data_IF_059744941843
#
_entry.id   IF_059744941843
#
_cell.length_a   1.000
_cell.length_b   1.000
_cell.length_c   1.000
_cell.angle_alpha   90.00
_cell.angle_beta   90.00
_cell.angle_gamma   90.00
#
_symmetry.space_group_name_H-M   'P 1'
#
loop_
_entity.id
_entity.type
_entity.pdbx_description
1 polymer ?
#
# COMPACT_ATOMS: atom_id res chain seq x y z
N UNK A 1 -9.23 12.02 -13.80
CA UNK A 1 -8.55 13.73 -14.07
C UNK A 1 -9.45 14.92 -14.78
N UNK A 2 -9.35 15.88 -14.61
CA UNK A 2 -9.93 16.88 -15.89
C UNK A 2 -9.14 16.87 -17.06
N UNK A 3 -9.74 18.13 -17.62
CA UNK A 3 -9.35 18.44 -19.31
C UNK A 3 -7.90 19.13 -19.05
N UNK A 4 -7.55 19.46 -17.95
CA UNK A 4 -6.06 20.24 -17.83
C UNK A 4 -5.15 19.93 -16.99
N UNK A 5 -5.23 17.79 -16.89
CA UNK A 5 -4.38 16.77 -16.10
C UNK A 5 -4.56 17.44 -14.55
N UNK A 6 -5.26 17.96 -14.13
CA UNK A 6 -5.76 18.05 -12.47
C UNK A 6 -5.95 17.19 -12.29
N UNK A 7 -5.77 16.03 -11.30
CA UNK A 7 -6.37 15.06 -10.37
C UNK A 7 -7.14 15.25 -9.08
N UNK A 8 -7.99 15.07 -9.14
CA UNK A 8 -9.10 14.75 -8.48
C UNK A 8 -9.52 13.70 -7.30
N UNK A 9 -9.44 13.79 -6.29
CA UNK A 9 -9.35 12.51 -5.67
C UNK A 9 -11.27 12.56 -5.69
N UNK A 10 -11.82 10.92 -6.16
CA UNK A 10 -13.25 10.97 -5.88
C UNK A 10 -13.51 9.40 -5.43
N UNK A 11 -14.80 9.21 -5.70
CA UNK A 11 -15.07 8.05 -4.69
C UNK A 11 -14.74 8.40 -3.18
N UNK A 12 -15.19 9.27 -2.23
CA UNK A 12 -14.70 9.21 -1.18
C UNK A 12 -16.12 8.38 -0.19
N UNK A 13 -16.57 7.70 -1.04
CA UNK A 13 -17.94 6.74 -0.54
C UNK A 13 -18.00 5.92 -0.93
N UNK A 14 -18.75 4.53 -0.36
CA UNK A 14 -19.32 3.47 -1.32
C UNK A 14 -20.24 3.67 -2.57
N UNK A 15 -19.76 3.99 -3.21
CA UNK A 15 -20.32 4.55 -4.75
C UNK A 15 -20.22 2.88 -5.11
N UNK A 16 -21.33 1.89 -4.94
CA UNK A 16 -21.23 0.66 -5.44
C UNK A 16 -21.63 0.43 -6.91
N UNK A 17 -20.70 1.49 -7.66
CA UNK A 17 -20.96 0.32 -9.12
C UNK A 17 -19.43 0.14 -8.78
N UNK A 18 -19.96 -1.34 -9.17
CA UNK A 18 -18.52 -2.13 -9.85
C UNK A 18 -17.80 -1.60 -11.02
N UNK A 19 -16.50 -0.75 -10.65
CA UNK A 19 -15.74 -0.64 -12.12
C UNK A 19 -14.72 -1.18 -12.35
N UNK A 20 -14.67 -2.31 -11.53
CA UNK A 20 -13.89 -3.67 -11.54
C UNK A 20 -14.36 -4.80 -10.85
N UNK A 21 -14.83 -5.82 -10.65
CA UNK A 21 -14.83 -6.87 -9.97
C UNK A 21 -13.54 -7.84 -9.88
N UNK A 22 -12.48 -6.90 -10.14
CA UNK A 22 -11.03 -7.72 -10.10
C UNK A 22 -10.58 -7.75 -8.63
N UNK A 23 -10.20 -5.97 -8.47
CA UNK A 23 -10.00 -5.70 -7.23
C UNK A 23 -10.27 -6.26 -6.01
N UNK A 24 -11.83 -6.15 -6.07
CA UNK A 24 -12.61 -6.40 -4.90
C UNK A 24 -12.89 -7.63 -4.77
N UNK A 25 -12.00 -8.29 -3.41
CA UNK A 25 -12.63 -9.35 -2.37
C UNK A 25 -13.94 -9.25 -1.38
N UNK A 26 -14.32 -10.32 -2.08
CA UNK A 26 -16.11 -10.96 -0.79
C UNK A 26 -15.00 -11.11 0.62
N UNK A 27 -15.13 -10.34 1.71
CA UNK A 27 -14.99 -10.87 2.94
C UNK A 27 -15.49 -12.14 3.47
N UNK A 28 -15.15 -12.90 4.08
CA UNK A 28 -16.33 -14.37 4.43
C UNK A 28 -17.02 -13.73 5.64
N UNK A 29 -16.68 -13.44 6.57
CA UNK A 29 -17.84 -12.64 7.45
C UNK A 29 -18.78 -11.82 7.25
N UNK A 30 -18.91 -11.01 6.60
CA UNK A 30 -20.03 -9.77 6.62
C UNK A 30 -20.62 -9.95 4.95
N UNK A 31 -19.88 -10.61 3.98
CA UNK A 31 -19.99 -10.18 2.30
C UNK A 31 -19.52 -9.09 1.92
N UNK A 32 -18.71 -8.29 2.62
CA UNK A 32 -18.31 -6.93 2.12
C UNK A 32 -17.39 -7.18 1.01
N UNK A 33 -17.38 -6.25 -0.18
CA UNK A 33 -17.01 -6.08 -1.00
C UNK A 33 -15.63 -5.39 -1.16
N UNK A 34 -14.44 -5.50 -0.95
CA UNK A 34 -13.51 -4.43 0.28
C UNK A 34 -11.90 -4.82 -0.91
N UNK A 35 -11.09 -3.44 -1.22
CA UNK A 35 -10.10 -3.26 -1.78
C UNK A 35 -9.25 -3.95 -1.25
N UNK A 36 -8.88 -5.34 -0.76
CA UNK A 36 -8.09 -5.37 -0.13
C UNK A 36 -6.47 -5.44 0.37
N UNK A 37 -6.14 -5.72 -1.01
CA UNK A 37 -4.66 -5.27 -1.37
C UNK A 37 -4.49 -3.63 -1.61
N UNK A 38 -5.23 -2.83 -1.12
CA UNK A 38 -5.08 -1.54 -0.77
C UNK A 38 -5.04 -0.82 0.71
N UNK A 39 -6.01 -1.76 1.34
CA UNK A 39 -6.12 -1.76 2.82
C UNK A 39 -4.97 -1.75 3.62
N UNK A 40 -4.90 -0.99 4.70
CA UNK A 40 -3.91 -1.24 6.14
C UNK A 40 -3.92 -2.40 6.40
N UNK A 41 -2.92 -3.15 6.98
CA UNK A 41 -3.19 -3.93 8.04
C UNK A 41 -3.92 -4.30 9.17
N UNK A 42 -3.76 -3.39 9.78
CA UNK A 42 -5.00 -3.04 11.49
C UNK A 42 -6.74 -3.04 10.16
N UNK A 43 -6.73 -2.39 9.42
CA UNK A 43 -8.04 -2.68 8.42
C UNK A 43 -8.42 -4.02 7.94
N UNK A 44 -7.84 -4.63 7.15
CA UNK A 44 -7.74 -5.87 7.03
C UNK A 44 -8.00 -6.85 8.06
N UNK A 45 -7.81 -6.45 9.49
CA UNK A 45 -8.16 -7.48 11.04
C UNK A 45 -9.14 -6.59 11.35
N UNK A 46 -9.84 -5.29 11.59
CA UNK A 46 -10.60 -4.74 12.25
C UNK A 46 -11.52 -4.75 11.29
N UNK A 47 -11.39 -3.73 9.99
CA UNK A 47 -12.18 -2.85 9.16
C UNK A 47 -12.37 -1.84 9.70
N UNK A 48 -11.62 -1.67 10.47
CA UNK A 48 -11.47 0.27 10.94
C UNK A 48 -10.77 1.08 10.09
N UNK A 49 -11.05 2.42 9.19
CA UNK A 49 -10.64 3.47 8.84
C UNK A 49 -10.12 4.50 9.20
N UNK A 50 -9.01 4.88 9.02
CA UNK A 50 -8.45 6.26 9.20
C UNK A 50 -8.16 6.65 8.88
N UNK A 51 -7.32 8.32 8.96
CA UNK A 51 -6.52 8.82 7.83
C UNK A 51 -4.83 8.41 7.89
N UNK A 52 -4.48 7.19 8.86
CA UNK A 52 -3.43 6.43 8.92
C UNK A 52 -3.50 5.49 8.19
N UNK A 53 -4.76 4.70 7.83
CA UNK A 53 -4.53 3.50 6.94
C UNK A 53 -5.15 4.15 5.46
N UNK A 54 -5.37 5.55 5.32
CA UNK A 54 -5.81 6.30 3.95
C UNK A 54 -3.78 6.43 3.45
N UNK A 55 -3.16 6.75 4.14
CA UNK A 55 -1.98 7.23 4.30
C UNK A 55 -1.16 5.70 3.56
N UNK A 56 -1.70 4.70 4.11
CA UNK A 56 -1.38 3.70 3.85
C UNK A 56 -1.80 3.10 2.10
N UNK A 57 -3.20 3.29 2.00
CA UNK A 57 -3.78 2.84 0.58
C UNK A 57 -3.21 4.29 -0.22
N UNK A 58 -2.57 5.59 0.05
CA UNK A 58 -1.44 6.20 -0.65
C UNK A 58 -0.78 5.86 -0.81
N UNK A 59 0.00 5.35 -0.43
CA UNK A 59 1.53 4.23 -0.45
C UNK A 59 1.42 3.43 -1.78
N UNK A 60 0.53 2.51 -1.76
CA UNK A 60 -0.09 1.72 -2.87
C UNK A 60 -0.26 2.43 -3.85
N UNK A 61 -0.97 3.66 -3.82
CA UNK A 61 -1.19 4.35 -4.82
C UNK A 61 -0.05 4.80 -5.68
N UNK A 62 0.79 5.35 -4.80
CA UNK A 62 1.77 6.18 -5.32
C UNK A 62 3.17 4.81 -6.10
N UNK A 63 2.95 3.62 -5.71
CA UNK A 63 3.40 2.49 -6.56
C UNK A 63 2.73 1.93 -7.65
N UNK A 64 1.25 2.29 -7.98
CA UNK A 64 0.64 2.18 -8.78
C UNK A 64 1.42 2.95 -10.02
N UNK A 65 1.44 4.79 -9.98
CA UNK A 65 1.83 5.79 -10.61
C UNK A 65 2.82 5.17 -10.89
N UNK A 66 4.20 4.75 -10.51
CA UNK A 66 5.19 4.53 -10.44
C UNK A 66 5.17 3.05 -11.40
N UNK A 67 4.64 2.36 -11.23
CA UNK A 67 4.45 1.26 -12.41
C UNK A 67 3.22 1.69 -13.73
N UNK A 68 2.41 2.34 -13.23
CA UNK A 68 1.70 2.66 -14.31
C UNK A 68 0.54 1.88 -14.21
N UNK A 69 -0.29 1.82 -13.55
CA UNK A 69 -0.95 0.77 -13.09
C UNK A 69 -0.79 -0.93 -13.22
N UNK A 70 0.26 -1.42 -13.23
CA UNK A 70 0.32 -2.71 -12.80
C UNK A 70 -0.40 -2.86 -11.39
N UNK A 71 -1.37 -3.91 -11.23
CA UNK A 71 -1.64 -4.62 -10.03
C UNK A 71 -0.78 -4.92 -8.65
N UNK A 72 -1.06 -4.26 -8.16
CA UNK A 72 -0.47 -4.65 -6.39
C UNK A 72 -0.26 -6.14 -6.27
N UNK A 73 0.87 -6.54 -5.59
CA UNK A 73 0.60 -8.18 -5.70
C UNK A 73 0.07 -8.92 -6.20
N UNK A 74 0.49 -8.88 -7.54
CA UNK A 74 0.17 -9.93 -8.32
C UNK A 74 -0.14 -11.15 -8.65
N UNK A 75 1.30 -11.71 -7.71
CA UNK A 75 1.21 -12.75 -7.02
C UNK A 75 0.81 -13.62 -5.81
N UNK A 76 0.06 -12.49 -5.47
CA UNK A 76 -0.54 -12.72 -3.96
C UNK A 76 -2.48 -12.76 -4.17
N UNK A 77 -2.54 -13.93 -3.75
CA UNK A 77 -3.86 -13.77 -3.82
C UNK A 77 -4.73 -13.13 -2.64
N UNK A 78 -5.81 -12.51 -2.70
CA UNK A 78 -5.99 -11.71 -1.93
C UNK A 78 -6.70 -12.05 -0.50
N UNK A 79 -7.11 -13.56 -0.50
CA UNK A 79 -7.30 -14.13 1.18
C UNK A 79 -6.18 -14.02 1.42
N UNK A 80 -4.28 -14.01 1.38
CA UNK A 80 -3.57 -14.62 1.96
C UNK A 80 -2.80 -12.93 2.30
N UNK A 81 -3.21 -11.80 1.45
CA UNK A 81 -2.58 -10.71 1.88
C UNK A 81 -2.20 -10.43 2.84
N UNK A 82 -3.53 -10.37 3.95
CA UNK A 82 -2.64 -10.50 5.46
C UNK A 82 -1.41 -11.05 5.84
N UNK A 83 -1.50 -11.99 5.42
CA UNK A 83 -0.44 -13.14 5.96
C UNK A 83 1.05 -12.38 5.42
N UNK A 84 0.42 -12.34 4.12
CA UNK A 84 1.39 -11.74 3.14
C UNK A 84 2.46 -10.34 3.97
N UNK A 85 1.74 -9.48 4.60
CA UNK A 85 1.90 -8.57 5.50
C UNK A 85 1.98 -8.78 6.52
N UNK A 86 1.93 -9.60 7.21
CA UNK A 86 2.38 -10.01 8.03
C UNK A 86 3.55 -10.80 8.72
N UNK A 87 4.11 -11.23 7.58
CA UNK A 87 5.58 -11.60 7.20
C UNK A 87 6.94 -10.59 7.16
N UNK A 88 5.95 -9.29 7.15
CA UNK A 88 7.00 -7.91 6.87
C UNK A 88 7.24 -7.83 5.68
N UNK A 89 6.89 -8.21 4.43
CA UNK A 89 6.68 -8.02 3.04
C UNK A 89 5.79 -7.05 2.62
N UNK A 90 6.58 -6.21 1.45
CA UNK A 90 5.81 -5.79 0.62
C UNK A 90 6.11 -5.15 -0.85
N UNK A 91 5.09 -4.55 -1.50
CA UNK A 91 5.95 -4.04 -2.68
C UNK A 91 6.96 -3.72 -3.28
N UNK A 92 8.04 -4.54 -4.11
CA UNK A 92 8.93 -3.95 -4.31
C UNK A 92 9.38 -2.66 -4.94
N UNK A 93 10.33 -2.38 -5.07
CA UNK A 93 10.67 -0.84 -5.36
C UNK A 93 10.70 -1.26 -7.33
N UNK A 94 9.37 -0.05 -7.90
CA UNK A 94 9.41 0.04 -9.47
C UNK A 94 11.15 -0.11 -10.27
N UNK A 95 11.17 -0.52 -11.28
CA UNK A 95 12.76 0.22 -11.64
C UNK A 95 13.03 1.47 -12.21
N UNK A 96 12.18 2.17 -12.13
CA UNK A 96 12.05 3.67 -12.60
C UNK A 96 11.88 4.84 -11.08
N UNK A 97 11.54 4.04 -10.19
CA UNK A 97 11.30 4.66 -9.09
C UNK A 97 12.49 5.39 -7.96
N UNK A 98 12.42 6.31 -7.86
CA UNK A 98 13.45 7.10 -6.96
C UNK A 98 13.61 6.44 -5.42
N UNK A 99 14.45 5.96 -4.99
CA UNK A 99 15.03 5.66 -3.93
C UNK A 99 14.20 6.35 -2.77
N UNK A 100 14.11 7.67 -2.63
CA UNK A 100 13.60 8.88 -2.29
C UNK A 100 12.23 8.81 -1.86
N UNK A 101 11.71 8.58 -3.18
CA UNK A 101 10.13 7.82 -3.34
C UNK A 101 9.59 6.65 -2.61
N UNK A 102 10.45 5.74 -3.18
CA UNK A 102 10.33 4.02 -2.47
C UNK A 102 10.22 4.43 -0.62
N UNK A 103 11.16 4.73 -0.21
CA UNK A 103 11.45 5.17 1.07
C UNK A 103 9.94 6.43 1.75
N UNK A 104 9.45 6.58 0.81
CA UNK A 104 8.25 7.85 1.24
C UNK A 104 7.42 6.62 1.44
N UNK A 105 7.00 5.57 0.29
CA UNK A 105 6.12 4.59 0.52
C UNK A 105 6.12 3.48 1.64
N UNK A 106 7.72 3.25 1.54
CA UNK A 106 7.67 2.34 3.39
C UNK A 106 7.43 2.49 4.34
N UNK A 107 7.58 4.07 4.31
CA UNK A 107 7.15 4.78 5.97
C UNK A 107 5.69 5.20 5.64
N UNK A 108 4.62 4.81 4.82
CA UNK A 108 3.26 4.83 3.99
C UNK A 108 2.90 3.13 4.67
N UNK A 109 3.88 2.68 4.58
CA UNK A 109 3.71 1.08 5.16
C UNK A 109 3.96 0.79 6.34
N UNK A 110 3.84 1.49 7.23
CA UNK A 110 4.57 1.20 8.22
C UNK A 110 3.56 0.70 9.43
N UNK A 111 4.16 -0.74 9.62
CA UNK A 111 3.51 -1.44 10.41
C UNK A 111 2.22 -0.75 11.74
N UNK A 112 3.16 0.01 12.59
CA UNK A 112 2.45 0.88 13.29
C UNK A 112 1.64 1.97 12.52
N UNK A 113 0.43 2.16 12.94
CA UNK A 113 -0.06 3.77 12.19
C UNK A 113 0.15 4.65 12.70
N UNK A 114 0.75 5.22 13.90
CA UNK A 114 0.92 6.36 14.27
C UNK A 114 2.31 6.78 14.24
N UNK A 115 3.43 6.04 13.44
CA UNK A 115 4.83 5.72 13.01
C UNK A 115 4.55 6.08 10.98
N UNK A 116 3.45 5.89 10.66
CA UNK A 116 2.84 6.41 9.26
C UNK A 116 2.93 8.35 9.26
N UNK A 117 3.41 8.95 8.12
CA UNK A 117 3.50 9.99 8.01
C UNK A 117 2.40 10.53 8.20
N UNK A 118 2.12 11.77 8.00
CA UNK A 118 0.64 12.60 7.79
C UNK A 118 0.66 13.20 6.24
N UNK A 119 -0.46 13.17 5.51
CA UNK A 119 -0.52 13.69 4.37
C UNK A 119 0.52 15.41 4.27
N UNK A 120 0.33 16.35 5.07
CA UNK A 120 0.88 17.64 4.72
C UNK A 120 2.70 17.02 5.21
N UNK A 121 3.15 16.13 5.70
CA UNK A 121 4.48 15.72 5.70
C UNK A 121 4.89 14.94 4.18
N UNK A 122 3.65 14.20 3.80
CA UNK A 122 3.72 13.43 2.32
C UNK A 122 4.02 14.47 1.57
N UNK A 123 3.16 15.89 1.28
CA UNK A 123 3.36 16.97 0.70
C UNK A 123 4.70 17.96 0.60
N UNK A 124 4.81 18.08 1.62
CA UNK A 124 6.52 18.49 1.78
C UNK A 124 7.55 17.91 1.40
N UNK A 125 7.22 16.50 1.29
CA UNK A 125 8.51 15.63 1.19
C UNK A 125 8.20 15.46 -0.50
N UNK A 126 7.16 14.96 -0.57
CA UNK A 126 7.19 14.96 -2.36
C UNK A 126 7.35 16.01 -3.53
N UNK A 127 7.06 17.43 -2.36
CA UNK A 127 7.00 18.42 -3.50
C UNK A 127 8.48 18.79 -3.59
N UNK A 128 9.22 18.32 -2.50
CA UNK A 128 10.79 18.31 -2.49
C UNK A 128 11.41 17.83 -3.34
N UNK A 129 10.51 16.34 -3.33
CA UNK A 129 11.60 15.33 -4.37
C UNK A 129 11.20 15.78 -6.04
N UNK A 130 10.11 15.96 -6.42
CA UNK A 130 9.54 16.41 -7.66
C UNK A 130 10.48 17.98 -8.12
N UNK A 131 10.71 18.92 -7.60
CA UNK A 131 11.68 20.21 -7.75
C UNK A 131 12.70 19.71 -8.37
N UNK A 132 13.42 18.48 -7.63
CA UNK A 132 14.82 17.80 -8.08
C UNK A 132 14.64 17.29 -9.91
N UNK A 133 13.33 17.05 -9.98
CA UNK A 133 13.35 16.16 -11.28
C UNK A 133 13.34 17.01 -12.50
N UNK A 134 13.86 17.31 -13.43
CA UNK A 134 14.05 18.25 -15.14
C UNK A 134 12.85 17.71 -16.07
N UNK A 135 12.65 16.54 -15.93
CA UNK A 135 11.64 16.10 -17.16
C UNK A 135 12.28 15.70 -17.72
N UNK A 136 13.66 14.78 -17.67
CA UNK A 136 14.50 14.01 -18.83
C UNK A 136 14.18 12.67 -19.09
N UNK A 137 13.78 12.13 -17.82
CA UNK A 137 13.81 10.68 -18.14
C UNK A 137 12.32 10.19 -17.92
N UNK A 138 11.90 9.76 -19.31
CA UNK A 138 11.16 8.75 -19.67
C UNK A 138 10.50 7.45 -19.10
N UNK A 139 9.13 7.29 -18.19
CA UNK A 139 9.00 6.06 -18.19
C UNK A 139 8.91 5.41 -19.26
N UNK A 140 9.26 4.63 -19.83
CA UNK A 140 8.26 3.56 -20.97
C UNK A 140 7.28 2.31 -20.48
N UNK A 141 6.45 2.20 -21.36
CA UNK A 141 5.35 1.20 -21.32
C UNK A 141 5.82 -0.48 -21.20
N UNK A 142 6.74 -0.46 -21.99
CA UNK A 142 6.97 -1.99 -22.76
C UNK A 142 7.93 -2.72 -21.66
N UNK A 143 8.01 -2.64 -20.28
CA UNK A 143 8.68 -3.34 -19.08
C UNK A 143 7.63 -3.90 -18.73
N UNK A 144 8.00 -5.20 -18.99
CA UNK A 144 7.43 -6.46 -17.78
C UNK A 144 7.92 -5.88 -16.62
N UNK A 145 7.50 -5.62 -15.90
CA UNK A 145 7.79 -5.06 -14.26
C UNK A 145 8.73 -6.12 -13.71
N UNK A 146 9.20 -7.02 -13.54
CA UNK A 146 10.46 -7.90 -13.20
C UNK A 146 10.56 -7.82 -11.92
N UNK A 147 10.12 -8.43 -10.99
CA UNK A 147 10.41 -8.36 -9.70
C UNK A 147 11.79 -8.46 -9.11
N UNK A 148 12.60 -7.69 -9.18
CA UNK A 148 14.18 -8.92 -9.00
C UNK A 148 14.30 -9.38 -8.30
N UNK A 149 13.60 -8.88 -6.77
CA UNK A 149 14.17 -9.49 -5.39
C UNK A 149 13.62 -9.13 -4.31
N UNK A 150 12.99 -10.23 -3.54
CA UNK A 150 11.97 -10.34 -2.35
C UNK A 150 12.47 -9.59 -1.55
N UNK A 151 12.22 -8.54 -0.98
CA UNK A 151 12.84 -8.29 0.52
C UNK A 151 11.80 -8.18 1.38
N UNK A 152 12.08 -8.29 2.66
CA UNK A 152 11.05 -8.08 3.88
C UNK A 152 11.60 -6.72 4.87
N UNK A 153 11.00 -5.47 4.47
CA UNK A 153 11.39 -4.31 4.97
C UNK A 153 11.10 -3.85 6.49
N UNK A 154 10.44 -5.11 6.76
CA UNK A 154 9.92 -5.12 8.52
C UNK A 154 9.73 -5.98 8.98
N UNK A 155 10.40 -6.32 10.14
CA UNK A 155 10.09 -7.68 10.98
C UNK A 155 8.65 -8.40 10.98
N UNK A 156 8.75 -10.16 10.66
CA UNK A 156 7.73 -10.55 11.07
C UNK A 156 6.92 -10.41 12.27
N UNK A 157 5.61 -10.23 11.97
CA UNK A 157 4.43 -10.01 13.43
C UNK A 157 4.12 -10.95 13.34
N UNK A 158 4.24 -12.58 13.25
CA UNK A 158 3.66 -13.55 12.97
C UNK A 158 3.94 -14.58 14.41
N UNK A 159 5.18 -14.10 15.13
CA UNK A 159 5.61 -14.89 16.39
C UNK A 159 5.71 -13.99 17.07
N UNK A 160 4.79 -13.22 17.31
CA UNK A 160 5.15 -12.24 18.62
C UNK A 160 3.93 -12.50 19.31
N UNK A 161 3.29 -13.40 19.44
CA UNK A 161 1.68 -14.05 20.14
C UNK A 161 1.99 -15.29 21.18
N UNK A 162 3.27 -15.81 21.11
CA UNK A 162 3.46 -17.02 21.77
C UNK A 162 3.94 -16.64 23.31
N UNK A 163 4.42 -15.73 24.29
CA UNK A 163 4.90 -15.75 24.83
C UNK A 163 3.99 -14.78 26.03
N UNK A 164 3.18 -14.81 26.24
CA UNK A 164 2.23 -14.30 27.42
C UNK A 164 1.58 -15.26 28.51
N UNK A 165 1.56 -16.46 28.03
CA UNK A 165 0.28 -17.70 28.85
C UNK A 165 1.53 -18.69 29.59
N UNK A 166 2.60 -18.17 30.17
CA UNK A 166 3.23 -19.32 30.55
C UNK A 166 3.85 -18.92 31.83
N UNK A 167 3.33 -18.03 32.98
CA UNK A 167 3.47 -18.27 34.30
C UNK A 167 2.64 -17.32 35.17
N UNK A 168 1.88 -18.04 35.49
CA UNK A 168 0.81 -18.40 37.15
C UNK A 168 0.26 -19.64 37.19
N UNK A 169 1.47 -20.39 37.85
CA UNK A 169 1.16 -21.44 38.70
C UNK A 169 2.51 -22.03 39.40
N UNK A 170 3.02 -21.67 40.49
CA UNK A 170 2.85 -22.15 41.30
C UNK A 170 3.81 -21.49 42.77
#
# INVERSE_FOLDING_TARGET
>A
LDETFTVKVADFGLARDVYDKEYYSVHNKTGAKLPVKWMALESLQTQKFTTKSDVWSFGVLLWELMTRGAPPYPDVNSFDITIYLLQGRRLLQPEYCPDQLFEVMLKCWHPKPESRPTFSELVSKISSLFSTFIGEHYVLINTTYVNIKCTAPYPSLLQAEENTDFNLDT
#
